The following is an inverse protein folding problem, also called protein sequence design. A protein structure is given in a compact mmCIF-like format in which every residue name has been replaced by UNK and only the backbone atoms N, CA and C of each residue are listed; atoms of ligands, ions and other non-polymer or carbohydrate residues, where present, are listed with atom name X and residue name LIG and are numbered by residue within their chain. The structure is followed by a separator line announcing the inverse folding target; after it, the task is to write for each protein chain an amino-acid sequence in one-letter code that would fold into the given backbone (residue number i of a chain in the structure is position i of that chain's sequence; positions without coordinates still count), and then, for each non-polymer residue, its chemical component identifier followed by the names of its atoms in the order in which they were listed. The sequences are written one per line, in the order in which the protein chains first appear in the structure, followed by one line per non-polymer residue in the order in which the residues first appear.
data_IF_010643427622
#
_entry.id   IF_010643427622
#
_cell.length_a   1.000
_cell.length_b   1.000
_cell.length_c   1.000
_cell.angle_alpha   90.00
_cell.angle_beta   90.00
_cell.angle_gamma   90.00
#
_symmetry.space_group_name_H-M   'P 1'
#
loop_
_entity.id
_entity.type
_entity.pdbx_description
1 polymer ?
#
# COMPACT_ATOMS: atom_id res chain seq x y z
N UNK A 1 20.71 -10.75 7.29
CA UNK A 1 19.04 -10.58 7.81
C UNK A 1 18.08 -10.77 6.39
N UNK A 2 16.88 -10.98 6.53
CA UNK A 2 16.26 -11.39 5.40
C UNK A 2 15.60 -10.02 5.00
N UNK A 3 15.33 -9.54 4.21
CA UNK A 3 14.47 -8.20 3.85
C UNK A 3 13.23 -8.92 3.97
N UNK A 4 12.01 -8.37 4.23
CA UNK A 4 11.08 -8.72 3.94
C UNK A 4 10.26 -8.15 2.97
N UNK A 5 9.56 -9.07 2.16
CA UNK A 5 8.82 -8.62 0.88
C UNK A 5 7.24 -8.62 1.36
N UNK A 6 6.15 -7.58 1.35
CA UNK A 6 4.92 -7.82 1.16
C UNK A 6 4.11 -7.54 -0.40
N UNK A 7 3.68 -8.81 -0.37
CA UNK A 7 2.52 -8.72 -1.95
C UNK A 7 1.37 -8.45 -1.31
N UNK A 8 0.51 -7.47 -1.95
CA UNK A 8 -0.91 -6.58 -1.45
C UNK A 8 -1.04 -6.88 -3.44
N UNK A 9 -2.57 -7.17 -3.61
CA UNK A 9 -3.46 -7.59 -4.34
C UNK A 9 -4.71 -6.63 -4.05
N UNK A 10 -4.80 -5.81 -5.42
CA UNK A 10 -6.51 -4.95 -4.82
C UNK A 10 -7.43 -5.04 -6.02
N UNK A 11 -8.39 -5.01 -5.94
CA UNK A 11 -9.54 -4.89 -6.95
C UNK A 11 -9.43 -3.41 -7.30
N UNK A 12 -9.74 -2.81 -8.39
CA UNK A 12 -9.65 -1.32 -8.48
C UNK A 12 -10.94 -1.09 -9.44
N UNK A 13 -11.52 0.49 -9.35
CA UNK A 13 -12.76 0.45 -10.50
C UNK A 13 -12.14 1.02 -12.01
N UNK A 14 -10.64 1.28 -11.72
CA UNK A 14 -10.29 1.29 -13.59
C UNK A 14 -9.60 0.47 -13.77
N UNK A 15 -9.07 -0.69 -13.43
CA UNK A 15 -8.46 -1.79 -13.97
C UNK A 15 -9.01 -3.22 -13.22
N UNK A 16 -8.56 -4.29 -13.82
CA UNK A 16 -8.69 -5.24 -13.60
C UNK A 16 -8.52 -5.37 -11.65
N UNK A 17 -6.74 -6.02 -11.49
CA UNK A 17 -6.48 -5.63 -10.69
C UNK A 17 -5.44 -5.18 -10.32
N UNK A 18 -4.71 -4.66 -9.32
CA UNK A 18 -3.59 -4.00 -9.04
C UNK A 18 -2.36 -4.95 -7.67
N UNK A 19 -1.20 -5.28 -8.11
CA UNK A 19 -0.44 -6.05 -7.61
C UNK A 19 0.46 -4.95 -7.29
N UNK A 20 1.04 -4.47 -6.08
CA UNK A 20 1.86 -3.75 -5.29
C UNK A 20 3.11 -4.93 -4.38
N UNK A 21 3.95 -4.68 -4.57
CA UNK A 21 5.27 -5.53 -4.44
C UNK A 21 6.22 -4.40 -3.26
N UNK A 22 5.77 -4.40 -1.94
CA UNK A 22 6.89 -3.74 -1.50
C UNK A 22 8.18 -4.34 -0.93
N UNK A 23 9.23 -3.90 -0.80
CA UNK A 23 10.69 -4.21 -0.90
C UNK A 23 10.82 -4.30 0.51
N UNK A 24 11.90 -5.20 1.39
CA UNK A 24 12.52 -3.96 3.09
C UNK A 24 11.41 -3.66 3.46
N UNK A 25 10.46 -4.07 3.71
CA UNK A 25 9.35 -3.43 4.37
C UNK A 25 10.28 -3.28 6.14
N UNK A 26 9.79 -2.08 6.93
CA UNK A 26 10.25 -1.60 7.96
C UNK A 26 9.22 -1.64 8.82
N UNK A 27 7.90 -0.91 8.76
CA UNK A 27 6.87 -0.96 9.44
C UNK A 27 5.49 -1.07 8.33
N UNK A 28 4.42 -1.48 9.17
CA UNK A 28 3.17 -1.89 8.15
C UNK A 28 1.99 -2.24 9.04
N UNK A 29 0.80 -1.20 8.50
CA UNK A 29 -0.40 -1.93 9.34
C UNK A 29 -1.48 -2.19 8.30
N UNK A 30 -2.18 -3.63 8.57
CA UNK A 30 -2.68 -4.03 7.41
C UNK A 30 -4.20 -3.70 8.55
N UNK A 31 -5.18 -3.07 8.26
CA UNK A 31 -6.42 -3.12 7.97
C UNK A 31 -7.30 -4.40 7.44
N UNK A 32 -7.56 -5.60 7.88
CA UNK A 32 -8.47 -6.63 7.12
C UNK A 32 -9.61 -6.15 6.76
N UNK A 33 -10.24 -6.94 5.30
CA UNK A 33 -11.54 -5.96 4.96
C UNK A 33 -12.75 -6.91 5.89
N UNK A 34 -13.30 -5.78 6.22
CA UNK A 34 -14.50 -6.11 6.52
C UNK A 34 -15.59 -6.89 6.25
N UNK A 35 -16.50 -7.21 7.16
CA UNK A 35 -17.44 -7.95 6.13
C UNK A 35 -18.43 -7.78 4.83
N UNK A 36 -18.31 -6.83 4.52
CA UNK A 36 -18.79 -5.86 3.42
C UNK A 36 -17.80 -4.99 2.74
N UNK A 37 -16.50 -5.04 2.60
CA UNK A 37 -15.32 -4.62 2.46
C UNK A 37 -15.16 -5.44 1.37
N UNK A 38 -14.76 -5.08 0.17
CA UNK A 38 -13.86 -5.83 -1.32
C UNK A 38 -12.68 -6.20 -1.33
N UNK A 39 -12.06 -5.27 -0.73
CA UNK A 39 -10.23 -5.44 -0.69
C UNK A 39 -10.30 -4.23 -2.25
N UNK A 40 -11.18 -3.33 -2.32
CA UNK A 40 -11.07 -2.46 -3.26
C UNK A 40 -10.28 -1.21 -2.82
N UNK A 41 -9.58 -0.73 -4.16
CA UNK A 41 -8.23 0.06 -4.16
C UNK A 41 -8.61 1.30 -4.69
N UNK A 42 -9.54 2.11 -4.14
CA UNK A 42 -10.16 3.39 -4.77
C UNK A 42 -9.04 4.81 -5.02
N UNK A 43 -8.48 4.79 -4.16
CA UNK A 43 -7.39 5.90 -4.16
C UNK A 43 -6.51 5.46 -2.80
N UNK A 44 -5.11 6.03 -3.08
CA UNK A 44 -4.16 5.62 -2.49
C UNK A 44 -2.72 6.76 -2.81
N UNK A 45 -2.26 7.11 -1.90
CA UNK A 45 -1.32 8.37 -1.84
C UNK A 45 0.13 7.46 -1.48
N UNK A 46 1.33 7.78 -2.08
CA UNK A 46 2.78 7.39 -2.18
C UNK A 46 3.35 8.76 -1.69
N UNK A 47 4.19 8.23 -0.89
CA UNK A 47 5.00 9.65 -0.55
C UNK A 47 6.49 8.77 0.02
N UNK A 48 7.72 9.65 -0.38
CA UNK A 48 9.06 9.29 -0.89
C UNK A 48 9.89 10.17 0.26
N UNK A 49 10.74 10.15 0.88
CA UNK A 49 10.93 10.59 2.36
C UNK A 49 12.06 10.06 2.70
N UNK A 50 13.58 10.44 2.53
CA UNK A 50 15.20 9.76 2.90
C UNK A 50 15.19 8.40 2.28
N UNK A 51 14.81 7.93 1.06
CA UNK A 51 15.05 7.16 0.37
C UNK A 51 13.78 6.05 0.97
N UNK A 52 12.55 6.37 1.94
CA UNK A 52 12.06 5.56 2.18
C UNK A 52 10.82 5.71 1.26
N UNK A 53 10.01 4.44 1.22
CA UNK A 53 8.55 4.76 0.70
C UNK A 53 7.74 4.48 1.51
N UNK A 54 6.30 5.32 1.66
CA UNK A 54 5.46 5.10 2.27
C UNK A 54 4.25 5.23 1.55
N UNK A 55 3.38 4.28 1.68
CA UNK A 55 1.56 3.79 0.99
C UNK A 55 0.65 3.95 1.66
N UNK A 56 -0.11 4.64 1.69
CA UNK A 56 -1.55 4.85 2.44
C UNK A 56 -2.72 4.64 1.35
N UNK A 57 -3.51 3.92 1.79
CA UNK A 57 -4.88 3.56 1.01
C UNK A 57 -5.72 4.59 0.89
N UNK A 58 -5.26 5.42 1.06
CA UNK A 58 -6.41 6.56 0.68
C UNK A 58 -5.64 8.20 -0.01
N UNK A 59 -6.69 9.14 -0.44
CA UNK A 59 -5.66 10.33 -0.47
C UNK A 59 -5.30 11.59 0.07
N UNK A 60 -4.24 11.38 0.25
CA UNK A 60 -3.75 12.65 1.39
C UNK A 60 -2.72 13.88 0.68
N UNK A 61 -3.23 15.06 1.35
CA UNK A 61 -2.30 15.90 0.76
C UNK A 61 -0.81 15.30 0.85
N UNK A 62 -0.27 15.65 2.01
CA UNK A 62 0.74 15.27 3.17
C UNK A 62 0.79 13.84 3.62
N UNK A 63 2.61 13.74 3.95
CA UNK A 63 2.12 12.52 4.86
C UNK A 63 1.82 12.12 6.31
N UNK A 64 0.59 11.73 6.98
CA UNK A 64 -0.16 12.46 8.03
C UNK A 64 1.29 11.37 8.61
N UNK A 65 1.02 12.15 10.52
CA UNK A 65 1.77 11.40 11.33
C UNK A 65 1.40 10.47 12.03
N UNK A 66 -0.09 10.04 11.78
CA UNK A 66 -0.72 8.30 11.96
C UNK A 66 -1.76 8.73 11.38
N UNK A 67 -1.86 7.36 10.87
CA UNK A 67 -3.12 7.01 9.66
C UNK A 67 -3.92 5.20 10.13
N UNK A 68 -5.05 5.03 10.34
CA UNK A 68 -6.28 4.46 11.63
C UNK A 68 -6.43 3.11 9.70
N UNK A 69 -5.95 3.39 8.88
CA UNK A 69 -6.41 2.41 7.13
C UNK A 69 -4.98 1.58 7.38
N UNK A 70 -5.14 1.23 6.10
CA UNK A 70 -3.36 0.70 6.10
C UNK A 70 -2.51 1.51 5.34
N UNK A 71 -1.64 1.09 5.74
CA UNK A 71 -0.13 1.92 5.39
C UNK A 71 1.12 0.91 5.60
N UNK A 72 1.74 1.25 4.81
CA UNK A 72 3.18 0.70 4.52
C UNK A 72 4.60 0.87 4.70
N UNK A 73 5.60 1.26 4.89
CA UNK A 73 6.74 1.83 4.86
C UNK A 73 7.79 0.93 4.63
N UNK A 74 8.22 0.95 3.52
CA UNK A 74 9.28 0.12 3.01
C UNK A 74 10.57 0.68 2.28
N UNK A 75 11.74 0.12 1.88
CA UNK A 75 12.52 0.94 1.11
C UNK A 75 12.63 1.18 -0.53
N UNK A 76 11.30 -0.30 -0.79
CA UNK A 76 10.98 0.09 -2.54
C UNK A 76 9.73 -0.40 -2.70
N UNK A 77 9.58 -0.11 -3.71
CA UNK A 77 7.96 -0.39 -4.04
C UNK A 77 7.84 -0.87 -5.64
N UNK A 78 6.97 -1.57 -5.86
CA UNK A 78 6.66 -2.07 -7.78
C UNK A 78 4.97 -2.12 -7.27
N UNK A 79 4.54 -1.76 -8.67
CA UNK A 79 3.07 -1.98 -8.89
C UNK A 79 3.39 -2.54 -10.36
N UNK A 80 2.16 -3.28 -10.85
CA UNK A 80 1.50 -3.69 -11.91
C UNK A 80 0.09 -4.21 -11.96
N UNK A 81 -0.73 -3.76 -13.29
CA UNK A 81 -1.73 -4.23 -13.57
C UNK A 81 -1.85 -5.96 -13.71
N UNK A 82 -2.82 -6.72 -13.25
CA UNK A 82 -2.87 -7.75 -13.40
C UNK A 82 -4.31 -8.36 -14.50
N UNK A 83 -3.46 -8.51 -15.86
CA UNK A 83 -4.56 -8.81 -16.50
C UNK A 83 -5.16 -10.23 -16.42
#
# INVERSE_FOLDING_TARGET
SCAKKLRMVFDSSWANSIEIVFESVRLLRLVPPGENYLGDLFNASIFIDNLEVYFYDEYLKERPKSHDGTWVKALGMRWRVIV
#
